data_IF_835117565917
#
_entry.id   IF_835117565917
#
_cell.length_a   1.000
_cell.length_b   1.000
_cell.length_c   1.000
_cell.angle_alpha   90.00
_cell.angle_beta   90.00
_cell.angle_gamma   90.00
#
_symmetry.space_group_name_H-M   'P 1'
#
loop_
_entity.id
_entity.type
_entity.pdbx_description
1 polymer ?
#
# COMPACT_ATOMS: atom_id res chain seq x y z
N UNK A 1 -15.48 -0.72 29.35
CA UNK A 1 -16.66 -1.99 29.51
C UNK A 1 -18.02 -1.42 30.06
N UNK A 2 -17.75 -0.65 30.81
CA UNK A 2 -19.14 -0.25 31.74
C UNK A 2 -20.57 0.47 30.77
N UNK A 3 -19.74 0.75 29.52
CA UNK A 3 -21.16 1.72 28.62
C UNK A 3 -20.96 0.30 27.48
N UNK A 4 -20.63 -0.73 27.67
CA UNK A 4 -21.20 -1.97 26.68
C UNK A 4 -22.56 -2.78 27.28
N UNK A 5 -23.44 -2.88 26.91
CA UNK A 5 -24.38 -4.06 27.45
C UNK A 5 -23.78 -5.54 27.77
N UNK A 6 -24.59 -6.16 28.66
CA UNK A 6 -25.66 -5.62 29.76
C UNK A 6 -25.35 -4.54 30.33
N UNK A 7 -24.17 -4.43 31.11
CA UNK A 7 -23.70 -3.32 31.84
C UNK A 7 -24.31 -1.68 31.52
N UNK A 8 -23.97 -1.95 30.54
CA UNK A 8 -24.32 0.02 29.43
C UNK A 8 -25.38 -0.70 28.76
N UNK A 9 -25.45 1.13 28.00
CA UNK A 9 -26.59 1.10 26.88
C UNK A 9 -25.52 0.79 25.75
N UNK A 10 -24.98 0.73 25.00
CA UNK A 10 -24.36 0.60 24.10
C UNK A 10 -24.52 -1.35 23.69
N UNK A 11 -25.27 -1.05 22.71
CA UNK A 11 -25.12 -2.31 22.14
C UNK A 11 -24.17 -2.60 21.38
N UNK A 12 -23.43 -4.06 21.44
CA UNK A 12 -22.51 -4.49 20.77
C UNK A 12 -22.47 -5.67 20.07
N UNK A 13 -22.72 -6.20 19.12
CA UNK A 13 -22.84 -7.67 18.58
C UNK A 13 -22.19 -7.99 16.94
N UNK A 14 -22.00 -8.83 16.76
CA UNK A 14 -21.16 -9.61 15.92
C UNK A 14 -22.11 -11.31 15.39
N UNK A 15 -22.74 -11.65 13.95
CA UNK A 15 -23.39 -12.63 13.83
C UNK A 15 -22.22 -13.82 14.01
N UNK A 16 -21.37 -13.47 13.25
CA UNK A 16 -20.18 -14.15 13.11
C UNK A 16 -19.09 -13.86 14.01
N UNK A 17 -19.24 -13.43 15.11
CA UNK A 17 -18.07 -13.08 16.39
C UNK A 17 -17.92 -14.73 16.91
N UNK A 18 -16.76 -14.98 16.71
CA UNK A 18 -16.75 -16.23 17.28
C UNK A 18 -16.82 -17.65 16.24
N UNK A 19 -16.97 -17.27 15.40
CA UNK A 19 -17.40 -18.22 14.34
C UNK A 19 -16.21 -19.65 14.33
N UNK A 20 -16.18 -20.68 14.80
CA UNK A 20 -15.48 -21.45 14.53
C UNK A 20 -14.21 -21.55 13.37
N UNK A 21 -14.72 -21.45 12.19
CA UNK A 21 -13.76 -21.29 10.90
C UNK A 21 -13.05 -20.20 10.41
N UNK A 22 -13.66 -19.26 11.18
CA UNK A 22 -12.62 -18.31 11.05
C UNK A 22 -12.07 -18.02 11.86
N UNK A 23 -12.17 -17.85 13.23
CA UNK A 23 -11.14 -18.35 14.50
C UNK A 23 -9.99 -19.36 14.10
N UNK A 24 -10.26 -20.62 12.97
CA UNK A 24 -9.55 -21.20 12.73
C UNK A 24 -8.56 -20.76 12.06
N UNK A 25 -8.81 -19.97 11.09
CA UNK A 25 -8.56 -19.42 9.94
C UNK A 25 -7.23 -18.13 10.31
N UNK A 26 -8.10 -17.29 11.33
CA UNK A 26 -7.22 -16.28 11.78
C UNK A 26 -6.10 -16.44 12.58
N UNK A 27 -6.44 -17.81 13.76
CA UNK A 27 -5.09 -18.67 14.37
C UNK A 27 -4.20 -19.06 13.14
N UNK A 28 -4.25 -19.94 12.33
CA UNK A 28 -3.70 -20.36 11.35
C UNK A 28 -2.48 -18.99 11.10
N UNK A 29 -3.37 -17.94 10.39
CA UNK A 29 -2.43 -17.25 9.76
C UNK A 29 -1.35 -16.04 10.90
N UNK A 30 -2.23 -16.04 12.30
CA UNK A 30 -1.32 -15.18 13.33
C UNK A 30 0.30 -16.23 13.36
N UNK A 31 -0.27 -17.71 13.39
CA UNK A 31 1.01 -18.64 13.81
C UNK A 31 1.59 -18.37 12.44
N UNK A 32 1.61 -18.82 11.24
CA UNK A 32 2.35 -18.43 10.53
C UNK A 32 3.27 -16.81 10.32
N UNK A 33 2.23 -15.85 10.62
CA UNK A 33 2.93 -14.47 10.49
C UNK A 33 4.17 -14.31 11.76
N UNK A 34 4.08 -15.16 12.87
CA UNK A 34 4.74 -15.40 14.36
C UNK A 34 5.90 -16.40 14.08
N UNK A 35 5.78 -17.53 13.18
CA UNK A 35 6.62 -18.07 12.71
C UNK A 35 7.63 -17.70 11.56
N UNK A 36 6.73 -16.85 10.56
CA UNK A 36 7.85 -16.38 9.66
C UNK A 36 8.44 -14.88 9.63
N UNK A 37 8.37 -14.21 10.79
CA UNK A 37 8.19 -12.96 10.97
C UNK A 37 8.90 -11.97 9.51
N UNK A 38 7.89 -12.02 8.92
CA UNK A 38 7.66 -11.58 7.41
C UNK A 38 8.02 -9.56 7.08
N UNK A 39 8.04 -9.08 8.21
CA UNK A 39 7.77 -7.37 8.17
C UNK A 39 8.79 -7.05 8.17
N UNK A 40 10.40 -6.93 8.44
CA UNK A 40 11.43 -6.34 7.95
C UNK A 40 11.82 -6.63 6.06
N UNK A 41 11.33 -7.60 5.67
CA UNK A 41 11.46 -8.09 4.17
C UNK A 41 10.04 -7.31 3.63
N UNK A 42 9.21 -7.48 4.13
CA UNK A 42 7.99 -6.15 3.30
C UNK A 42 8.52 -4.95 3.48
N UNK A 43 8.59 -4.43 4.60
CA UNK A 43 9.40 -3.11 4.54
C UNK A 43 10.36 -2.48 3.61
N UNK A 44 11.32 -3.63 3.46
CA UNK A 44 12.73 -3.21 2.51
C UNK A 44 12.10 -3.67 1.10
N UNK A 45 11.24 -4.24 0.79
CA UNK A 45 10.61 -4.43 -0.63
C UNK A 45 9.87 -3.59 -0.81
N UNK A 46 9.08 -2.70 0.09
CA UNK A 46 8.17 -1.70 -0.27
C UNK A 46 8.90 -0.35 -0.98
N UNK A 47 10.22 0.16 0.28
CA UNK A 47 11.17 1.26 0.24
C UNK A 47 12.07 0.88 -0.69
N UNK A 48 12.16 -0.23 -1.21
CA UNK A 48 13.04 -0.30 -2.90
C UNK A 48 12.24 -0.18 -3.85
N UNK A 49 11.14 -0.58 -3.70
CA UNK A 49 9.85 -0.26 -4.92
C UNK A 49 9.48 0.92 -5.24
N UNK A 50 9.52 1.96 -4.11
CA UNK A 50 8.57 3.05 -3.78
C UNK A 50 10.14 4.30 -3.92
N UNK A 51 11.68 3.97 -3.59
CA UNK A 51 12.74 4.70 -4.24
C UNK A 51 12.82 4.39 -5.22
N UNK A 52 12.81 3.44 -6.15
CA UNK A 52 12.96 3.17 -7.56
C UNK A 52 11.83 4.12 -8.34
N UNK A 53 11.11 3.97 -8.14
CA UNK A 53 9.71 4.69 -8.54
C UNK A 53 10.17 6.50 -8.61
N UNK A 54 10.15 6.76 -7.43
CA UNK A 54 10.57 7.96 -6.94
C UNK A 54 11.58 8.69 -7.82
N UNK A 55 13.12 7.70 -7.94
CA UNK A 55 14.27 8.07 -8.77
C UNK A 55 13.61 8.14 -10.31
N UNK A 56 13.00 7.13 -10.88
CA UNK A 56 12.32 7.92 -12.18
C UNK A 56 11.50 9.13 -12.64
N UNK A 57 10.93 9.11 -11.73
CA UNK A 57 9.60 10.81 -11.37
C UNK A 57 10.53 11.74 -11.62
N UNK A 58 11.62 11.89 -10.36
CA UNK A 58 12.62 12.77 -10.50
C UNK A 58 13.10 13.13 -11.67
N UNK A 59 13.61 12.46 -12.36
CA UNK A 59 14.62 12.54 -13.71
C UNK A 59 13.59 13.50 -14.53
N UNK A 60 12.28 13.33 -14.51
CA UNK A 60 11.17 14.13 -15.34
C UNK A 60 10.62 15.30 -14.79
N UNK A 61 11.13 15.81 -13.57
CA UNK A 61 11.20 17.02 -12.96
C UNK A 61 9.21 16.67 -12.65
N UNK A 62 9.10 15.01 -12.26
CA UNK A 62 7.64 14.96 -11.82
C UNK A 62 7.69 15.00 -10.02
N UNK A 63 7.02 15.62 -9.42
CA UNK A 63 7.09 16.11 -7.88
C UNK A 63 6.46 14.69 -7.58
N UNK A 64 7.37 13.43 -6.41
CA UNK A 64 6.97 12.45 -6.24
C UNK A 64 7.36 12.17 -5.19
N UNK A 65 6.20 12.01 -4.00
CA UNK A 65 6.43 12.09 -2.65
C UNK A 65 5.56 10.34 -2.10
N UNK A 66 6.47 9.89 -1.05
CA UNK A 66 5.73 8.69 -0.22
C UNK A 66 6.14 7.96 0.88
N UNK A 67 4.78 7.64 2.00
CA UNK A 67 5.36 7.05 2.87
C UNK A 67 5.27 5.93 3.31
N UNK A 68 5.53 5.02 4.07
CA UNK A 68 5.44 3.15 4.19
C UNK A 68 5.47 3.19 5.83
N UNK A 69 4.89 1.85 6.07
CA UNK A 69 4.99 1.14 7.46
C UNK A 69 5.01 -0.04 7.22
N UNK A 70 5.81 -0.96 7.26
CA UNK A 70 5.95 -2.37 6.47
C UNK A 70 5.73 -2.63 5.38
N UNK A 71 4.39 -3.52 4.74
CA UNK A 71 4.29 -3.82 3.58
C UNK A 71 2.83 -2.32 2.90
N UNK A 72 2.46 -1.79 3.98
CA UNK A 72 1.64 -0.72 3.56
C UNK A 72 2.32 -0.01 2.97
N UNK A 73 2.03 0.95 1.71
CA UNK A 73 2.35 2.27 1.24
C UNK A 73 1.18 3.20 0.68
N UNK A 74 1.82 4.22 0.46
CA UNK A 74 1.11 5.43 0.32
C UNK A 74 2.44 6.45 -0.68
N UNK A 75 1.69 7.14 -2.05
CA UNK A 75 2.13 8.07 -3.24
C UNK A 75 1.64 8.95 -3.51
N UNK A 76 2.30 9.65 -3.66
CA UNK A 76 1.41 11.23 -4.37
C UNK A 76 2.64 12.10 -5.44
N UNK A 77 1.86 12.50 -6.03
CA UNK A 77 2.57 13.69 -7.01
C UNK A 77 2.36 14.73 -6.46
N UNK A 78 3.68 15.00 -5.42
CA UNK A 78 3.50 16.33 -4.63
C UNK A 78 5.43 16.18 -3.94
N UNK A 79 5.26 17.60 -3.99
CA UNK A 79 6.39 17.74 -3.36
C UNK A 79 7.06 16.93 -2.21
N UNK A 80 6.25 17.73 -1.13
CA UNK A 80 6.08 17.29 -0.05
C UNK A 80 4.98 15.97 0.30
N UNK A 81 4.90 14.80 1.42
CA UNK A 81 4.46 14.10 1.21
C UNK A 81 2.93 14.71 2.43
N UNK A 82 1.53 14.27 1.81
CA UNK A 82 0.82 14.64 2.75
C UNK A 82 0.00 14.66 4.12
N UNK A 83 0.15 15.57 4.92
CA UNK A 83 -0.30 15.51 6.37
C UNK A 83 -1.76 15.24 6.50
N UNK A 84 -2.89 15.22 5.53
CA UNK A 84 -4.08 15.55 6.35
C UNK A 84 -4.65 15.39 4.43
N UNK A 85 -5.96 15.21 5.16
CA UNK A 85 -6.91 14.85 3.88
C UNK A 85 -6.80 15.87 2.42
N UNK A 86 -6.72 17.03 2.96
CA UNK A 86 -6.98 18.98 1.93
C UNK A 86 -5.24 18.50 1.02
N UNK A 87 -4.29 18.27 2.00
CA UNK A 87 -3.00 18.01 1.39
C UNK A 87 -3.01 16.80 0.08
N UNK A 88 -3.52 15.96 0.35
CA UNK A 88 -4.08 15.03 -0.58
C UNK A 88 -4.73 14.90 -1.85
N UNK A 89 -5.93 15.66 -1.07
CA UNK A 89 -6.91 16.65 -2.48
C UNK A 89 -6.02 17.65 -3.46
N UNK A 90 -5.15 18.09 -2.68
CA UNK A 90 -4.10 19.17 -3.71
C UNK A 90 -3.26 18.62 -4.46
N UNK A 91 -2.80 17.40 -3.91
CA UNK A 91 -2.24 16.64 -5.11
C UNK A 91 -2.65 16.49 -6.62
N UNK A 92 -1.70 16.31 -7.43
CA UNK A 92 -1.82 16.11 -9.05
C UNK A 92 -2.80 15.15 -9.08
N UNK A 93 -3.73 15.32 -9.87
CA UNK A 93 -4.55 13.96 -9.86
C UNK A 93 -4.33 13.89 -11.80
N UNK A 94 -3.63 14.65 -12.56
CA UNK A 94 -3.24 14.61 -13.93
C UNK A 94 -2.19 13.43 -14.00
N UNK A 95 -0.68 13.75 -13.06
CA UNK A 95 0.11 13.26 -12.72
C UNK A 95 -0.23 11.76 -12.60
N UNK A 96 -1.41 11.07 -11.35
CA UNK A 96 -1.94 9.68 -10.96
C UNK A 96 -2.48 9.58 -11.93
N UNK A 97 -3.60 9.89 -12.52
CA UNK A 97 -4.09 9.04 -13.98
C UNK A 97 -2.94 9.01 -15.07
N UNK A 98 -2.45 9.94 -15.53
CA UNK A 98 -1.29 9.31 -16.35
C UNK A 98 -0.44 8.05 -15.97
N UNK A 99 0.15 8.18 -14.35
CA UNK A 99 1.08 7.27 -14.50
C UNK A 99 0.32 5.47 -14.01
N UNK A 100 -1.05 5.34 -13.66
CA UNK A 100 -2.16 4.67 -13.06
C UNK A 100 -2.48 3.96 -14.53
N UNK A 101 -2.76 4.90 -15.85
CA UNK A 101 -3.08 4.11 -17.31
C UNK A 101 -1.81 3.50 -17.44
N UNK A 102 -0.26 4.07 -17.67
CA UNK A 102 0.71 3.89 -18.17
C UNK A 102 1.39 2.53 -17.69
N UNK A 103 1.17 2.55 -16.28
CA UNK A 103 1.72 1.17 -15.53
C UNK A 103 0.81 -0.36 -15.89
N UNK A 104 -0.77 0.40 -16.19
CA UNK A 104 -1.82 -0.63 -15.92
C UNK A 104 -1.63 -0.93 -17.90
N UNK A 105 -1.30 -0.18 -18.89
CA UNK A 105 -0.56 -0.47 -19.71
C UNK A 105 0.27 -1.56 -20.16
N UNK A 106 1.39 -1.52 -19.49
CA UNK A 106 2.72 -2.11 -18.87
C UNK A 106 2.25 -3.33 -17.99
N UNK A 107 0.97 -3.87 -18.16
CA UNK A 107 0.46 -4.69 -17.37
C UNK A 107 0.82 -5.00 -15.55
N UNK A 108 1.01 -3.30 -14.52
CA UNK A 108 1.25 -3.18 -13.73
C UNK A 108 -0.08 -2.89 -12.95
N UNK A 109 -0.45 -3.76 -11.82
CA UNK A 109 -2.17 -2.89 -11.70
C UNK A 109 -1.42 -2.06 -9.99
N UNK A 110 -2.16 -0.81 -9.73
CA UNK A 110 -1.91 0.07 -8.59
C UNK A 110 -3.20 0.37 -8.05
N UNK A 111 -3.29 0.48 -7.15
CA UNK A 111 -4.96 1.32 -7.24
C UNK A 111 -5.32 2.00 -7.80
N UNK A 112 -6.68 2.53 -8.58
CA UNK A 112 -6.96 3.04 -9.36
C UNK A 112 -7.47 4.74 -8.80
N UNK A 113 -7.09 5.01 -7.58
CA UNK A 113 -7.50 6.01 -6.29
C UNK A 113 -6.20 6.69 -5.75
N UNK A 114 -5.81 7.96 -5.74
CA UNK A 114 -4.72 8.34 -4.92
C UNK A 114 -5.24 8.02 -3.42
N UNK A 115 -6.49 7.94 -3.25
CA UNK A 115 -6.99 7.55 -1.66
C UNK A 115 -6.99 6.58 -1.36
N UNK A 116 -5.87 5.39 -2.03
CA UNK A 116 -5.85 4.19 -1.46
C UNK A 116 -4.77 3.77 -1.01
N UNK A 117 -4.32 3.06 -0.40
CA UNK A 117 -3.49 2.00 -0.21
C UNK A 117 -2.81 1.35 -0.93
N UNK A 118 -1.94 0.54 -0.80
CA UNK A 118 -0.78 -0.29 -1.76
C UNK A 118 -0.56 -0.89 -0.93
N UNK A 119 0.07 -2.34 -0.95
CA UNK A 119 0.42 -2.96 -0.15
C UNK A 119 1.10 -4.42 -0.53
N UNK A 120 2.42 -4.48 -0.27
CA UNK A 120 3.61 -5.33 -0.45
C UNK A 120 3.46 -6.79 0.26
N UNK A 121 3.46 -7.83 -0.45
CA UNK A 121 2.93 -9.29 0.25
C UNK A 121 4.52 -10.03 0.27
N UNK A 122 4.28 -11.15 0.72
CA UNK A 122 6.00 -11.91 0.93
C UNK A 122 5.67 -12.77 -0.43
N UNK A 123 4.83 -12.82 -1.48
CA UNK A 123 5.04 -13.09 -3.46
C UNK A 123 5.33 -12.02 -3.86
N UNK A 124 5.51 -10.84 -3.59
CA UNK A 124 6.15 -9.60 -4.51
C UNK A 124 7.90 -9.97 -4.13
N UNK A 125 8.19 -10.84 -5.15
CA UNK A 125 9.39 -11.61 -4.98
C UNK A 125 10.51 -10.51 -5.26
N UNK A 126 11.92 -10.12 -4.92
CA UNK A 126 12.87 -9.20 -5.60
C UNK A 126 12.99 -9.25 -7.32
N UNK A 127 12.86 -10.44 -8.02
CA UNK A 127 12.52 -10.78 -9.48
C UNK A 127 10.82 -9.80 -9.84
N UNK A 128 10.15 -10.27 -9.27
CA UNK A 128 8.59 -8.98 -9.73
C UNK A 128 9.16 -7.39 -9.12
N UNK A 129 9.40 -7.11 -8.23
CA UNK A 129 9.69 -5.58 -8.21
C UNK A 129 10.74 -5.21 -9.35
N UNK A 130 11.99 -5.63 -9.43
CA UNK A 130 12.99 -5.83 -10.65
C UNK A 130 12.16 -5.22 -12.04
N UNK A 131 10.84 -6.66 -11.97
CA UNK A 131 9.80 -6.18 -13.00
C UNK A 131 9.48 -5.42 -13.42
N UNK A 132 8.65 -4.32 -12.09
CA UNK A 132 8.05 -3.45 -11.99
C UNK A 132 8.95 -2.05 -12.18
N UNK A 133 9.82 -1.95 -11.55
CA UNK A 133 10.83 -1.10 -11.42
C UNK A 133 11.17 -0.83 -12.99
N UNK A 134 11.67 -1.68 -13.86
CA UNK A 134 12.13 -2.04 -15.08
C UNK A 134 11.52 -0.97 -15.96
N UNK A 135 9.57 -1.82 -16.12
CA UNK A 135 8.85 -1.55 -16.62
C UNK A 135 8.35 0.53 -16.69
N UNK A 136 8.19 0.48 -15.09
CA UNK A 136 8.49 2.40 -14.72
C UNK A 136 9.44 2.91 -15.80
N UNK A 137 10.88 2.20 -15.33
CA UNK A 137 11.88 2.92 -16.10
C UNK A 137 11.84 3.07 -17.95
N UNK A 138 10.89 1.93 -18.41
CA UNK A 138 10.65 2.38 -19.78
C UNK A 138 9.80 3.60 -20.24
N UNK A 139 9.02 3.36 -19.24
CA UNK A 139 7.85 4.62 -19.21
C UNK A 139 8.40 5.63 -19.41
N UNK A 140 9.08 5.92 -18.05
CA UNK A 140 9.78 7.36 -17.86
C UNK A 140 11.40 7.59 -17.82
N UNK A 141 11.96 6.42 -18.49
CA UNK A 141 13.60 6.62 -18.46
C UNK A 141 14.03 7.12 -19.65
N UNK A 142 13.00 7.47 -20.96
CA UNK A 142 13.73 8.11 -21.94
C UNK A 142 13.73 9.61 -21.63
#
# INVERSE_FOLDING_TARGET
>A
MNFLAPEGPVYQAGTLSGNPLAVAAGKCLINELIKTNPYDELEANANYLLTNIKNEMLKKEIPFSFNQIGGMFGFFFSEEFPNNFDDVSASNDSHFESFFKDCLNQGIYFAPSKYEAGFISTKHTKKILDEVVNKVKVIYGT
#
